data_IF_662645323441
#
_entry.id   IF_662645323441
#
_cell.length_a   1.000
_cell.length_b   1.000
_cell.length_c   1.000
_cell.angle_alpha   90.00
_cell.angle_beta   90.00
_cell.angle_gamma   90.00
#
_symmetry.space_group_name_H-M   'P 1'
#
loop_
_entity.id
_entity.type
_entity.pdbx_description
1 polymer ?
#
# COMPACT_ATOMS: atom_id res chain seq x y z
N UNK A 1 12.78 -6.73 -52.00
CA UNK A 1 12.55 -6.29 -51.02
C UNK A 1 11.58 -6.18 -49.81
N UNK A 2 11.54 -7.68 -49.65
CA UNK A 2 10.06 -8.22 -48.73
C UNK A 2 10.44 -6.95 -47.22
N UNK A 3 9.61 -6.13 -46.84
CA UNK A 3 9.53 -5.40 -45.73
C UNK A 3 8.99 -6.90 -44.71
N UNK A 4 10.13 -6.97 -43.80
CA UNK A 4 9.67 -8.08 -42.89
C UNK A 4 8.72 -7.07 -42.19
N UNK A 5 7.42 -7.44 -41.31
CA UNK A 5 6.60 -7.04 -40.88
C UNK A 5 6.96 -6.63 -39.36
N UNK A 6 7.11 -5.09 -39.29
CA UNK A 6 7.29 -4.51 -38.30
C UNK A 6 6.70 -5.76 -36.74
N UNK A 7 7.41 -6.30 -36.05
CA UNK A 7 7.53 -6.80 -34.96
C UNK A 7 6.85 -5.94 -34.06
N UNK A 8 5.46 -6.61 -33.34
CA UNK A 8 4.84 -5.83 -32.33
C UNK A 8 5.79 -5.46 -30.93
N UNK A 9 6.61 -4.00 -30.71
CA UNK A 9 7.19 -4.16 -29.51
C UNK A 9 6.42 -4.65 -28.40
N UNK A 10 7.28 -5.17 -27.51
CA UNK A 10 7.14 -5.98 -26.05
C UNK A 10 6.86 -4.88 -25.44
N UNK A 11 5.75 -5.08 -24.70
CA UNK A 11 5.48 -4.02 -23.74
C UNK A 11 4.94 -4.64 -22.26
N UNK A 12 6.11 -4.50 -21.55
CA UNK A 12 5.73 -4.96 -20.02
C UNK A 12 5.61 -4.10 -19.09
N UNK A 13 4.56 -4.32 -18.17
CA UNK A 13 3.93 -2.92 -16.53
C UNK A 13 4.72 -4.02 -15.93
N UNK A 14 5.48 -3.59 -14.83
CA UNK A 14 6.20 -4.00 -13.39
C UNK A 14 5.50 -3.34 -12.23
N UNK A 15 5.45 -3.90 -10.94
CA UNK A 15 5.27 -3.52 -9.47
C UNK A 15 6.12 -4.12 -8.57
N UNK A 16 6.93 -3.70 -7.90
CA UNK A 16 7.61 -4.35 -6.77
C UNK A 16 8.28 -5.58 -7.85
N UNK A 17 9.06 -4.96 -8.77
CA UNK A 17 9.60 -6.41 -9.57
C UNK A 17 8.70 -7.50 -10.19
N UNK A 18 7.30 -7.79 -9.66
CA UNK A 18 6.42 -8.52 -10.39
C UNK A 18 5.71 -8.15 -11.29
N UNK A 19 5.43 -9.04 -12.31
CA UNK A 19 5.03 -8.62 -13.87
C UNK A 19 3.47 -8.14 -13.19
N UNK A 20 2.96 -7.18 -13.73
CA UNK A 20 1.51 -6.78 -13.80
C UNK A 20 0.81 -7.37 -15.32
N UNK A 21 1.32 -7.19 -16.18
CA UNK A 21 1.02 -7.55 -17.75
C UNK A 21 2.40 -7.38 -18.55
N UNK A 22 2.45 -8.21 -19.58
CA UNK A 22 2.75 -8.46 -20.56
C UNK A 22 2.54 -8.55 -22.16
N UNK A 23 3.15 -8.16 -23.29
CA UNK A 23 2.46 -8.16 -24.22
C UNK A 23 3.63 -8.13 -25.04
N UNK A 24 3.68 -9.20 -26.13
CA UNK A 24 2.89 -10.37 -27.04
C UNK A 24 2.70 -11.04 -25.88
N UNK A 25 1.83 -11.92 -26.35
CA UNK A 25 0.52 -12.90 -25.20
C UNK A 25 0.04 -12.69 -23.91
N UNK A 26 -0.46 -11.59 -24.22
CA UNK A 26 -1.36 -10.54 -22.97
C UNK A 26 -1.22 -11.81 -21.77
N UNK A 27 -0.16 -11.48 -21.54
CA UNK A 27 0.24 -12.25 -19.83
C UNK A 27 -0.02 -11.47 -19.11
N UNK A 28 -1.21 -12.00 -17.72
CA UNK A 28 -1.40 -11.12 -16.77
C UNK A 28 -0.46 -11.59 -15.38
N UNK A 29 0.22 -10.87 -14.41
CA UNK A 29 0.39 -10.76 -13.60
C UNK A 29 -0.46 -11.49 -12.23
N UNK A 30 0.04 -12.28 -11.40
CA UNK A 30 -0.74 -13.16 -10.33
C UNK A 30 -1.25 -11.62 -9.54
N UNK A 31 -2.27 -11.89 -9.32
CA UNK A 31 -3.25 -10.73 -8.29
C UNK A 31 -3.97 -9.49 -8.87
N UNK A 32 -3.31 -9.63 -10.83
CA UNK A 32 -3.99 -8.84 -11.51
C UNK A 32 -4.87 -9.21 -12.23
N UNK A 33 -5.48 -10.60 -12.16
CA UNK A 33 -6.43 -11.09 -12.87
C UNK A 33 -7.81 -10.91 -13.28
N UNK A 34 -8.53 -10.41 -13.98
CA UNK A 34 -9.83 -9.76 -14.00
C UNK A 34 -9.45 -8.40 -13.86
N UNK A 35 -8.50 -7.79 -13.44
CA UNK A 35 -8.28 -6.24 -12.93
C UNK A 35 -8.02 -5.40 -14.01
N UNK A 36 -6.94 -6.33 -14.96
CA UNK A 36 -6.33 -5.46 -15.91
C UNK A 36 -7.08 -5.33 -17.41
N UNK A 37 -7.08 -4.79 -18.11
CA UNK A 37 -7.63 -3.80 -19.70
C UNK A 37 -6.40 -2.98 -20.01
N UNK A 38 -6.16 -3.84 -21.36
CA UNK A 38 -5.63 -2.98 -22.28
C UNK A 38 -6.53 -1.73 -22.37
N UNK A 39 -5.83 -0.23 -22.80
CA UNK A 39 -6.30 0.26 -23.81
C UNK A 39 -5.72 0.40 -25.03
N UNK A 40 -6.19 0.78 -26.13
CA UNK A 40 -5.62 1.25 -27.53
C UNK A 40 -5.10 -0.36 -28.77
N UNK A 41 -4.63 0.44 -29.24
CA UNK A 41 -4.03 -0.35 -30.58
C UNK A 41 -2.71 -0.77 -30.29
N UNK A 42 -2.11 -1.51 -31.27
CA UNK A 42 -0.87 -2.70 -31.07
C UNK A 42 0.42 -1.55 -30.01
N UNK A 43 0.36 -0.40 -30.44
CA UNK A 43 1.38 0.46 -29.84
C UNK A 43 1.10 1.23 -28.54
N UNK A 44 -0.04 1.06 -28.39
CA UNK A 44 -0.15 1.94 -27.08
C UNK A 44 0.30 1.37 -25.75
N UNK A 45 0.86 2.04 -24.94
CA UNK A 45 1.82 1.37 -23.67
C UNK A 45 0.69 1.37 -22.59
N UNK A 46 -0.65 2.26 -22.37
CA UNK A 46 -1.89 2.11 -21.79
C UNK A 46 -2.45 1.21 -20.91
N UNK A 47 -2.19 0.77 -19.63
CA UNK A 47 -3.08 -0.24 -19.04
C UNK A 47 -4.01 0.82 -18.10
N UNK A 48 -4.96 -0.16 -18.00
CA UNK A 48 -6.31 0.10 -16.81
C UNK A 48 -6.05 -0.76 -15.65
N UNK A 49 -5.86 -0.15 -14.80
CA UNK A 49 -6.15 -1.59 -13.41
C UNK A 49 -7.58 -1.25 -12.77
N UNK A 50 -8.35 -2.16 -12.84
CA UNK A 50 -9.78 -1.69 -12.20
C UNK A 50 -9.90 -2.32 -10.83
N UNK A 51 -10.88 -1.70 -9.80
CA UNK A 51 -10.66 -2.69 -8.34
C UNK A 51 -9.66 -2.36 -7.67
N UNK A 52 -9.08 -1.60 -7.46
CA UNK A 52 -7.78 -1.07 -6.77
C UNK A 52 -8.15 -1.08 -5.38
N UNK A 53 -6.81 -1.56 -4.77
CA UNK A 53 -6.90 -1.71 -3.44
C UNK A 53 -5.62 -1.38 -2.56
N UNK A 54 -6.14 -1.99 -1.50
CA UNK A 54 -4.57 -1.01 -0.52
C UNK A 54 -3.72 -1.10 -1.27
N UNK A 55 -3.27 -2.41 -1.57
CA UNK A 55 -2.13 -3.39 -1.33
C UNK A 55 -1.38 -2.93 -3.12
N UNK A 56 -2.13 -2.48 -3.79
CA UNK A 56 -1.68 -1.58 -4.88
C UNK A 56 -1.06 -0.61 -5.16
N UNK A 57 -0.86 -0.09 -3.85
CA UNK A 57 0.09 0.96 -3.63
C UNK A 57 1.23 0.94 -3.60
N UNK A 58 1.83 1.85 -4.89
CA UNK A 58 3.50 2.10 -4.89
C UNK A 58 3.64 2.55 -6.52
N UNK A 59 4.97 2.31 -6.82
CA UNK A 59 5.59 2.40 -8.31
C UNK A 59 5.38 1.70 -9.02
N UNK A 60 4.58 1.49 -10.42
CA UNK A 60 4.03 1.22 -11.73
C UNK A 60 5.10 1.38 -12.84
N UNK A 61 5.96 0.31 -13.12
CA UNK A 61 7.10 1.16 -14.43
C UNK A 61 6.54 0.57 -15.52
N UNK A 62 6.59 0.87 -16.76
CA UNK A 62 6.53 0.42 -18.25
C UNK A 62 7.93 0.16 -19.11
N UNK A 63 7.93 -0.46 -19.69
CA UNK A 63 8.96 -0.90 -20.63
C UNK A 63 8.48 -1.13 -22.08
N UNK A 64 9.51 -0.93 -23.13
CA UNK A 64 9.19 -1.26 -24.50
C UNK A 64 10.88 -1.40 -24.46
N UNK A 65 10.95 -3.35 -25.27
CA UNK A 65 11.54 -3.62 -25.74
C UNK A 65 11.47 -3.10 -27.52
N UNK A 66 12.01 -3.13 -28.24
CA UNK A 66 12.28 -2.98 -29.93
C UNK A 66 12.86 -4.55 -29.69
N UNK A 67 12.74 -5.61 -30.52
CA UNK A 67 13.16 -6.57 -30.73
C UNK A 67 14.53 -6.85 -31.39
N UNK A 68 15.06 -5.91 -32.02
CA UNK A 68 16.43 -5.70 -32.53
C UNK A 68 17.68 -5.09 -31.93
N UNK A 69 17.81 -4.63 -30.46
CA UNK A 69 18.47 -3.77 -30.00
C UNK A 69 18.52 -4.58 -28.80
N UNK A 70 19.91 -4.98 -28.51
CA UNK A 70 20.51 -5.87 -27.28
C UNK A 70 21.24 -3.93 -25.83
N UNK A 71 20.74 -3.51 -26.00
CA UNK A 71 20.41 -2.27 -25.33
C UNK A 71 19.53 -2.61 -23.91
N UNK A 72 19.77 -2.25 -23.01
CA UNK A 72 18.99 -2.07 -21.55
C UNK A 72 17.52 -1.44 -21.61
N UNK A 73 16.11 -1.88 -21.58
CA UNK A 73 14.86 -1.54 -21.66
C UNK A 73 14.76 -0.03 -20.92
N UNK A 74 15.11 0.91 -21.17
CA UNK A 74 14.89 2.29 -20.38
C UNK A 74 13.30 2.32 -20.19
N UNK A 75 12.91 2.36 -19.07
CA UNK A 75 11.39 2.88 -18.68
C UNK A 75 11.01 3.56 -19.59
N UNK A 76 9.59 3.52 -20.19
CA UNK A 76 8.94 4.83 -20.98
C UNK A 76 8.03 5.09 -19.88
N UNK A 77 7.73 4.94 -18.84
CA UNK A 77 6.91 5.59 -17.92
C UNK A 77 6.72 4.70 -16.67
N UNK A 78 7.03 5.92 -15.52
CA UNK A 78 6.85 5.50 -14.10
C UNK A 78 5.88 6.43 -13.50
N UNK A 79 5.08 5.34 -12.55
CA UNK A 79 3.34 5.82 -12.29
C UNK A 79 3.60 5.66 -11.11
N UNK A 80 3.57 6.56 -9.82
CA UNK A 80 3.59 6.60 -8.31
C UNK A 80 2.14 6.37 -7.91
N UNK A 81 1.29 5.43 -7.95
CA UNK A 81 -0.29 4.94 -7.43
C UNK A 81 -0.42 5.19 -5.99
N UNK A 82 -1.10 6.09 -5.23
CA UNK A 82 -1.71 5.86 -3.91
C UNK A 82 -3.17 5.45 -3.68
N UNK A 83 -3.39 4.93 -3.19
CA UNK A 83 -4.49 4.26 -2.51
C UNK A 83 -5.06 4.61 -1.10
N UNK A 84 -5.85 4.75 -0.95
CA UNK A 84 -6.74 5.30 0.38
C UNK A 84 -7.66 4.68 0.68
N UNK A 85 -8.29 4.04 1.44
CA UNK A 85 -9.33 3.56 1.89
C UNK A 85 -10.39 4.95 2.56
N UNK A 86 -11.64 5.00 1.78
CA UNK A 86 -12.56 5.60 2.85
C UNK A 86 -13.40 5.23 3.55
N UNK A 87 -13.07 5.58 4.88
CA UNK A 87 -13.67 5.24 6.02
C UNK A 87 -15.48 5.64 5.71
N UNK A 88 -16.31 4.96 5.32
CA UNK A 88 -17.29 5.28 5.21
C UNK A 88 -18.20 5.77 7.14
N UNK A 89 -18.09 6.73 7.66
CA UNK A 89 -18.60 7.22 9.01
C UNK A 89 -19.94 6.71 8.48
N UNK A 90 -20.15 5.62 8.92
CA UNK A 90 -22.11 5.71 9.34
C UNK A 90 -22.05 6.90 10.04
N UNK A 91 -23.33 7.39 10.48
CA UNK A 91 -23.57 8.42 10.78
C UNK A 91 -23.21 8.26 12.24
N UNK A 92 -22.73 9.08 13.71
CA UNK A 92 -22.66 8.84 14.81
C UNK A 92 -24.03 7.95 15.31
N UNK A 93 -24.37 6.97 15.24
CA UNK A 93 -25.49 6.59 16.44
C UNK A 93 -24.76 7.32 17.36
N UNK A 94 -26.07 8.36 18.15
CA UNK A 94 -25.65 8.29 19.35
C UNK A 94 -25.43 7.34 20.42
N UNK A 95 -23.85 7.36 20.25
CA UNK A 95 -23.04 6.42 21.51
C UNK A 95 -22.48 7.19 21.96
N UNK A 96 -22.87 8.08 23.18
CA UNK A 96 -22.17 8.59 24.15
C UNK A 96 -20.85 8.23 24.50
N UNK A 97 -20.07 7.95 23.78
CA UNK A 97 -18.43 7.45 23.89
C UNK A 97 -17.74 8.75 23.43
N UNK A 98 -17.81 9.72 24.02
CA UNK A 98 -16.74 10.46 24.63
C UNK A 98 -15.76 10.44 25.37
N UNK A 99 -14.91 9.13 24.54
CA UNK A 99 -13.80 8.42 25.05
C UNK A 99 -12.88 9.90 25.54
N UNK A 100 -13.25 10.10 26.72
CA UNK A 100 -12.51 10.51 27.53
C UNK A 100 -11.28 9.25 27.92
N UNK A 101 -10.39 9.55 27.49
CA UNK A 101 -9.27 8.72 27.82
C UNK A 101 -9.18 8.05 29.37
N UNK A 102 -10.38 8.23 30.28
CA UNK A 102 -10.47 7.52 31.43
C UNK A 102 -8.87 6.60 31.36
N UNK A 103 -7.86 7.68 32.42
CA UNK A 103 -6.98 6.53 33.24
C UNK A 103 -7.51 5.01 32.98
N UNK A 104 -7.07 4.06 32.54
CA UNK A 104 -7.65 2.69 33.26
C UNK A 104 -7.65 2.65 34.69
N UNK A 105 -8.82 1.58 35.10
CA UNK A 105 -8.60 1.67 36.63
C UNK A 105 -7.50 1.57 37.43
N UNK A 106 -6.47 0.65 36.84
CA UNK A 106 -5.70 0.07 37.04
C UNK A 106 -4.48 1.20 37.69
N UNK A 107 -4.30 1.78 36.31
CA UNK A 107 -3.38 3.37 36.83
C UNK A 107 -3.93 4.15 37.87
N UNK A 108 -5.08 4.55 38.36
CA UNK A 108 -5.12 5.00 39.05
C UNK A 108 -4.99 4.08 40.97
N UNK A 109 -5.66 2.67 40.58
CA UNK A 109 -5.13 1.94 41.69
C UNK A 109 -3.26 1.47 41.66
N UNK A 110 -2.68 1.59 40.52
CA UNK A 110 -1.29 1.85 40.77
C UNK A 110 -0.69 2.74 41.52
N UNK A 111 -0.86 4.07 41.42
CA UNK A 111 -1.09 5.36 41.56
C UNK A 111 -1.58 5.42 42.81
N UNK A 112 -2.26 4.60 43.90
CA UNK A 112 -3.12 5.07 45.12
C UNK A 112 -2.08 4.20 45.74
N UNK A 113 -1.46 3.41 45.18
CA UNK A 113 -0.75 1.87 46.17
C UNK A 113 0.77 2.46 46.38
N UNK A 114 1.21 3.44 45.21
CA UNK A 114 2.37 4.03 45.04
C UNK A 114 2.08 4.68 46.07
N UNK A 115 1.06 5.83 46.28
CA UNK A 115 1.28 7.20 47.29
C UNK A 115 1.18 6.60 48.22
N UNK A 116 0.46 5.72 49.23
CA UNK A 116 0.44 4.83 50.00
C UNK A 116 1.74 4.16 50.53
N UNK A 117 2.48 3.30 49.77
CA UNK A 117 3.70 3.17 50.56
C UNK A 117 4.97 3.97 50.68
N UNK A 118 4.79 5.39 49.82
CA UNK A 118 6.15 5.79 50.19
C UNK A 118 5.41 6.66 51.41
N UNK A 119 3.76 7.13 51.51
CA UNK A 119 3.94 8.08 53.03
C UNK A 119 4.00 6.87 54.35
N UNK A 120 3.83 5.74 54.14
CA UNK A 120 3.76 4.65 55.16
C UNK A 120 5.29 4.65 55.46
N UNK A 121 6.20 4.47 53.96
CA UNK A 121 7.76 4.81 54.13
C UNK A 121 8.01 5.83 55.44
N UNK A 122 7.73 6.93 54.70
CA UNK A 122 8.18 8.02 55.23
C UNK A 122 7.50 8.19 56.94
N UNK A 123 6.72 8.01 57.41
CA UNK A 123 5.85 7.59 58.70
C UNK A 123 6.56 6.71 59.41
N UNK A 124 6.56 5.86 58.99
CA UNK A 124 7.80 4.47 59.45
C UNK A 124 8.98 4.66 59.57
N UNK A 125 10.01 5.81 59.06
CA UNK A 125 11.21 6.31 59.12
C UNK A 125 11.71 7.14 60.38
N UNK A 126 10.23 8.32 60.39
CA UNK A 126 10.02 9.22 61.30
C UNK A 126 9.86 8.36 62.59
N UNK A 127 9.38 7.36 62.78
CA UNK A 127 9.05 6.47 63.89
C UNK A 127 10.07 5.65 64.37
N UNK A 128 10.97 5.28 63.67
CA UNK A 128 12.57 5.10 63.81
C UNK A 128 13.60 5.85 63.91
N UNK A 129 13.73 6.58 64.25
CA UNK A 129 14.55 8.04 64.26
C UNK A 129 14.05 8.41 65.94
#
# INVERSE_FOLDING_TARGET
>A
MSVNPKSLPNITWVFKSNRVFERPGEKIGEGYEGRVKLLGEKRNCSLVLHNLRLNDTGVYTSYQAETDTKGGTDPISIVNLSVYGKIRGDPPTPTDDAVTKSPHPLILVLSLVSCLLVQLFCVLKVALE
#
